data_IF_537787527644
#
_entry.id   IF_537787527644
#
_cell.length_a   1.000
_cell.length_b   1.000
_cell.length_c   1.000
_cell.angle_alpha   90.00
_cell.angle_beta   90.00
_cell.angle_gamma   90.00
#
_symmetry.space_group_name_H-M   'P 1'
#
loop_
_entity.id
_entity.type
_entity.pdbx_description
1 polymer ?
#
# COMPACT_ATOMS: atom_id res chain seq x y z
N UNK A 1 21.41 1.77 -47.34
CA UNK A 1 22.54 2.03 -46.22
C UNK A 1 22.23 2.97 -45.43
N UNK A 2 21.12 2.79 -44.49
CA UNK A 2 21.48 2.66 -43.03
C UNK A 2 22.51 3.67 -42.19
N UNK A 3 21.41 3.66 -41.00
CA UNK A 3 21.95 4.64 -40.14
C UNK A 3 20.88 5.00 -38.64
N UNK A 4 20.33 4.00 -38.24
CA UNK A 4 19.36 4.25 -37.75
C UNK A 4 19.84 5.14 -36.21
N UNK A 5 18.92 6.32 -35.81
CA UNK A 5 19.07 7.25 -34.10
C UNK A 5 18.23 5.88 -33.65
N UNK A 6 19.53 5.43 -32.84
CA UNK A 6 19.27 4.56 -31.26
C UNK A 6 18.35 6.30 -30.22
N UNK A 7 16.95 5.57 -30.84
CA UNK A 7 16.52 6.05 -29.22
C UNK A 7 17.12 5.72 -27.76
N UNK A 8 17.85 6.83 -27.20
CA UNK A 8 18.23 6.28 -26.27
C UNK A 8 17.08 6.49 -24.62
N UNK A 9 16.88 5.12 -24.58
CA UNK A 9 15.65 4.76 -23.52
C UNK A 9 15.77 5.51 -22.59
N UNK A 10 16.02 6.64 -22.09
CA UNK A 10 15.66 7.48 -21.10
C UNK A 10 15.21 6.96 -19.95
N UNK A 11 15.90 6.46 -19.38
CA UNK A 11 15.22 5.90 -17.46
C UNK A 11 14.35 7.03 -17.01
N UNK A 12 13.39 7.55 -17.21
CA UNK A 12 12.35 8.71 -17.09
C UNK A 12 12.37 8.71 -15.52
N UNK A 13 12.57 9.20 -14.47
CA UNK A 13 12.50 8.77 -13.60
C UNK A 13 10.54 8.73 -12.70
N UNK A 14 10.68 8.52 -11.40
CA UNK A 14 9.07 8.49 -11.11
C UNK A 14 8.38 9.55 -11.74
N UNK A 15 7.37 9.18 -12.03
CA UNK A 15 5.97 10.47 -12.02
C UNK A 15 5.70 11.37 -11.48
N UNK A 16 5.40 12.47 -11.45
CA UNK A 16 5.39 13.45 -9.97
C UNK A 16 4.13 12.84 -9.21
N UNK A 17 3.17 12.45 -9.26
CA UNK A 17 2.50 11.56 -8.67
C UNK A 17 3.26 10.33 -7.83
N UNK A 18 3.67 9.72 -8.48
CA UNK A 18 3.97 8.43 -7.41
C UNK A 18 5.47 9.05 -6.67
N UNK A 19 6.51 10.49 -7.24
CA UNK A 19 7.42 10.77 -6.35
C UNK A 19 6.93 11.14 -5.16
N UNK A 20 5.59 11.53 -5.22
CA UNK A 20 4.63 12.61 -3.92
C UNK A 20 4.18 11.45 -2.66
N UNK A 21 3.40 10.32 -3.38
CA UNK A 21 3.20 9.48 -2.72
C UNK A 21 4.44 8.67 -2.10
N UNK A 22 5.55 8.33 -2.78
CA UNK A 22 6.78 7.02 -2.08
C UNK A 22 6.86 8.62 -1.03
N UNK A 23 7.30 9.50 -1.16
CA UNK A 23 7.81 10.75 0.18
C UNK A 23 6.91 10.64 1.05
N UNK A 24 5.56 10.76 1.01
CA UNK A 24 4.22 10.56 1.90
C UNK A 24 4.81 9.22 2.46
N UNK A 25 4.98 8.33 1.26
CA UNK A 25 4.39 6.85 2.18
C UNK A 25 4.87 6.44 3.57
N UNK A 26 5.38 6.57 4.48
CA UNK A 26 6.13 6.07 5.70
C UNK A 26 5.06 6.88 6.90
N UNK A 27 5.27 8.33 6.51
CA UNK A 27 4.19 8.95 7.37
C UNK A 27 2.82 8.66 7.41
N UNK A 28 2.18 8.68 6.03
CA UNK A 28 1.19 7.39 5.97
C UNK A 28 0.73 6.25 6.39
N UNK A 29 1.60 5.63 6.28
CA UNK A 29 1.21 4.57 7.19
C UNK A 29 1.81 4.35 8.44
N UNK A 30 2.33 4.85 9.24
CA UNK A 30 2.13 5.04 10.59
C UNK A 30 0.83 6.22 10.92
N UNK A 31 0.32 7.23 10.41
CA UNK A 31 -0.87 7.44 10.80
C UNK A 31 -1.89 6.37 10.60
N UNK A 32 -1.73 5.92 9.66
CA UNK A 32 -2.82 5.18 9.41
C UNK A 32 -3.18 3.83 10.40
N UNK A 33 -2.12 3.57 10.63
CA UNK A 33 -1.73 2.28 11.71
C UNK A 33 -2.36 2.61 13.13
N UNK A 34 -1.55 4.04 13.14
CA UNK A 34 -1.87 4.47 14.84
C UNK A 34 -4.04 4.80 14.62
N UNK A 35 -4.33 5.41 13.50
CA UNK A 35 -5.49 5.57 13.98
C UNK A 35 -6.34 4.16 13.97
N UNK A 36 -5.99 3.34 13.01
CA UNK A 36 -6.34 1.73 13.46
C UNK A 36 -6.30 0.95 15.24
N UNK A 37 -5.10 1.53 15.64
CA UNK A 37 -4.83 0.72 16.63
C UNK A 37 -5.95 1.88 18.00
N UNK A 38 -6.12 2.81 17.57
CA UNK A 38 -6.73 4.05 18.52
C UNK A 38 -8.01 3.40 18.40
N UNK A 39 -9.08 3.07 17.16
CA UNK A 39 -10.10 2.56 16.53
C UNK A 39 -10.47 1.07 17.96
N UNK A 40 -9.29 0.27 17.44
CA UNK A 40 -9.26 -1.06 18.16
C UNK A 40 -8.12 -1.56 19.07
N UNK A 41 -8.09 -1.38 20.53
CA UNK A 41 -7.16 -1.02 21.27
C UNK A 41 -6.82 -2.60 21.61
N UNK A 42 -7.81 -3.49 21.43
CA UNK A 42 -7.82 -5.04 21.54
C UNK A 42 -6.39 -5.28 20.95
N UNK A 43 -6.66 -5.15 19.66
CA UNK A 43 -5.15 -5.51 19.08
C UNK A 43 -4.37 -5.30 19.49
N UNK A 44 -3.82 -3.86 20.24
CA UNK A 44 -2.44 -3.52 21.45
C UNK A 44 -2.78 -4.65 22.30
N UNK A 45 -3.53 -5.12 22.88
CA UNK A 45 -3.41 -6.25 23.47
C UNK A 45 -3.11 -7.54 23.28
N UNK A 46 -3.66 -7.60 22.34
CA UNK A 46 -3.61 -9.24 21.29
C UNK A 46 -2.22 -9.48 20.52
N UNK A 47 -1.69 -8.02 20.35
CA UNK A 47 -0.42 -8.13 19.37
C UNK A 47 0.89 -7.18 19.95
N UNK A 48 0.58 -6.62 20.51
CA UNK A 48 1.74 -6.06 21.36
C UNK A 48 2.18 -4.94 20.36
N UNK A 49 3.43 -4.48 20.16
CA UNK A 49 4.39 -3.82 19.72
C UNK A 49 5.00 -4.06 18.10
N UNK A 50 4.39 -5.68 18.22
CA UNK A 50 4.32 -6.31 16.92
C UNK A 50 3.19 -5.99 16.17
N UNK A 51 2.43 -6.09 16.26
CA UNK A 51 1.30 -5.17 15.92
C UNK A 51 1.25 -3.94 15.14
N UNK A 52 1.75 -3.08 16.11
CA UNK A 52 2.33 -1.87 15.41
C UNK A 52 3.20 -2.09 14.00
N UNK A 53 3.93 -2.31 14.36
CA UNK A 53 5.06 -2.93 13.02
C UNK A 53 4.78 -3.55 11.81
N UNK A 54 3.98 -4.65 12.24
CA UNK A 54 3.13 -5.12 11.05
C UNK A 54 2.17 -4.46 10.43
N UNK A 55 1.51 -3.50 11.31
CA UNK A 55 0.28 -3.03 10.43
C UNK A 55 0.71 -1.45 9.83
N UNK A 56 2.20 -0.93 10.01
CA UNK A 56 3.04 -0.28 9.56
C UNK A 56 3.50 -0.91 8.08
N UNK A 57 3.58 -2.19 7.74
CA UNK A 57 4.53 -3.06 6.94
C UNK A 57 3.24 -3.18 5.59
N UNK A 58 2.23 -3.59 6.49
CA UNK A 58 0.45 -3.87 5.82
C UNK A 58 0.05 -2.25 5.08
N UNK A 59 0.17 -1.53 5.40
CA UNK A 59 -0.55 0.09 4.98
C UNK A 59 1.14 0.42 4.19
N UNK A 60 2.19 0.48 4.31
CA UNK A 60 3.37 0.80 3.08
C UNK A 60 2.68 -0.56 2.00
N UNK A 61 2.29 -1.25 2.31
CA UNK A 61 2.38 -2.36 0.80
C UNK A 61 0.62 -1.88 0.25
N UNK A 62 -0.23 -1.56 1.08
CA UNK A 62 -1.28 -1.05 0.64
C UNK A 62 -0.85 0.39 -0.35
N UNK A 63 -0.07 1.16 -0.08
CA UNK A 63 0.14 2.47 -0.63
C UNK A 63 0.64 1.85 -2.26
N UNK A 64 1.87 1.26 -2.05
CA UNK A 64 3.07 0.87 -3.29
C UNK A 64 1.54 0.33 -4.01
N UNK A 65 0.78 -0.41 -4.31
CA UNK A 65 -0.15 -1.23 -4.99
C UNK A 65 -1.08 0.26 -6.02
N UNK A 66 -1.45 1.19 -4.34
CA UNK A 66 -2.40 2.25 -4.85
C UNK A 66 -1.38 3.41 -5.71
N UNK A 67 -0.28 3.45 -5.62
CA UNK A 67 0.55 4.38 -6.31
C UNK A 67 0.76 3.59 -7.89
N UNK A 68 0.77 2.66 -7.98
CA UNK A 68 1.04 1.69 -9.18
C UNK A 68 0.08 1.60 -9.79
N UNK A 69 -1.14 1.54 -9.53
CA UNK A 69 -2.61 2.15 -9.98
C UNK A 69 -3.36 3.20 -10.56
N UNK A 70 -2.24 4.30 -9.72
CA UNK A 70 -2.18 5.82 -10.44
C UNK A 70 -1.57 6.11 -11.49
N UNK A 71 -0.07 5.46 -11.61
CA UNK A 71 0.55 5.67 -12.51
C UNK A 71 0.17 4.95 -13.61
N UNK A 72 -0.61 3.70 -13.72
CA UNK A 72 -1.01 2.65 -14.65
C UNK A 72 -2.25 3.73 -15.04
N UNK A 73 -3.15 4.53 -14.34
CA UNK A 73 -4.44 4.58 -14.90
C UNK A 73 -5.57 3.81 -14.87
N UNK A 74 -5.06 2.67 -14.15
CA UNK A 74 -6.40 1.55 -14.17
C UNK A 74 -6.25 0.81 -12.56
N UNK A 75 -7.06 0.74 -12.10
CA UNK A 75 -7.91 0.16 -10.74
C UNK A 75 -7.19 -1.58 -10.66
N UNK A 76 -7.41 -1.62 -11.27
CA UNK A 76 -7.32 -3.16 -11.29
C UNK A 76 -5.97 -3.78 -10.82
N UNK A 77 -4.78 -3.28 -10.64
CA UNK A 77 -3.58 -3.62 -9.65
C UNK A 77 -4.07 -3.53 -8.66
N UNK A 78 -4.62 -2.79 -7.65
CA UNK A 78 -5.37 -2.29 -6.59
C UNK A 78 -6.38 -2.99 -6.21
N UNK A 79 -7.36 -3.36 -6.92
CA UNK A 79 -8.54 -4.56 -6.61
C UNK A 79 -8.02 -5.61 -6.62
N UNK A 80 -6.74 -6.13 -7.73
CA UNK A 80 -6.58 -7.73 -7.41
C UNK A 80 -5.88 -7.58 -6.03
N UNK A 81 -5.15 -7.02 -5.35
CA UNK A 81 -4.05 -6.87 -4.67
C UNK A 81 -5.53 -6.56 -3.14
N UNK A 82 -6.59 -6.03 -3.38
CA UNK A 82 -7.19 -6.00 -2.56
C UNK A 82 -8.36 -6.96 -1.89
N UNK A 83 -8.04 -7.87 -3.08
CA UNK A 83 -8.98 -9.07 -2.95
C UNK A 83 -8.26 -10.24 -2.84
N UNK A 84 -6.87 -10.47 -2.86
CA UNK A 84 -5.94 -11.22 -2.36
C UNK A 84 -5.50 -10.56 -0.67
N UNK A 85 -5.21 -9.49 -0.26
CA UNK A 85 -4.93 -9.24 1.13
C UNK A 85 -6.01 -9.76 1.99
N UNK A 86 -7.27 -9.73 1.68
CA UNK A 86 -8.06 -10.13 2.46
C UNK A 86 -8.63 -11.19 2.70
N UNK A 87 -8.28 -12.09 1.06
CA UNK A 87 -8.60 -13.75 1.90
C UNK A 87 -7.15 -14.12 2.86
N UNK A 88 -5.81 -13.86 2.31
CA UNK A 88 -4.63 -13.89 2.77
C UNK A 88 -4.81 -13.76 4.50
N UNK A 89 -5.77 -12.49 4.71
CA UNK A 89 -5.36 -12.03 6.47
C UNK A 89 -6.42 -13.06 7.07
N UNK A 90 -8.06 -12.68 6.22
CA UNK A 90 -8.95 -13.95 6.64
C UNK A 90 -8.47 -15.56 6.45
N UNK A 91 -7.67 -16.05 6.08
CA UNK A 91 -6.80 -17.34 6.27
C UNK A 91 -6.33 -17.25 7.32
N UNK A 92 -5.78 -15.81 7.99
CA UNK A 92 -5.24 -15.77 9.42
C UNK A 92 -6.16 -15.50 11.04
N UNK A 93 -7.14 -15.85 10.26
CA UNK A 93 -8.05 -15.30 11.35
C UNK A 93 -8.53 -13.59 11.72
N UNK A 94 -8.29 -12.87 10.85
CA UNK A 94 -8.66 -11.70 10.40
C UNK A 94 -9.53 -11.19 9.69
N UNK A 95 -10.73 -10.66 9.83
CA UNK A 95 -11.94 -10.12 9.47
C UNK A 95 -11.28 -9.26 8.20
N UNK A 96 -11.80 -9.54 6.91
CA UNK A 96 -11.57 -8.71 5.80
C UNK A 96 -12.32 -7.58 6.39
N UNK A 97 -13.11 -6.86 6.84
CA UNK A 97 -13.34 -5.40 7.06
C UNK A 97 -12.27 -4.54 7.39
N UNK A 98 -11.72 -5.17 9.13
CA UNK A 98 -10.41 -4.45 9.10
C UNK A 98 -9.40 -4.23 7.88
N UNK A 99 -9.40 -4.55 6.68
CA UNK A 99 -8.78 -4.03 5.59
C UNK A 99 -9.03 -3.43 5.03
N UNK A 100 -10.93 -3.29 4.69
CA UNK A 100 -11.57 -2.56 3.62
C UNK A 100 -11.36 -1.09 4.51
N UNK A 101 -12.01 -1.14 6.13
CA UNK A 101 -11.62 -0.17 7.08
C UNK A 101 -9.79 0.71 7.22
N UNK A 102 -9.12 -0.23 7.52
CA UNK A 102 -7.68 0.28 6.68
C UNK A 102 -7.15 1.23 5.38
N UNK A 103 -7.85 0.78 4.65
CA UNK A 103 -7.96 1.44 3.03
C UNK A 103 -9.00 2.62 3.04
N UNK A 104 -10.01 3.07 3.85
CA UNK A 104 -11.00 4.26 4.16
C UNK A 104 -10.48 5.26 4.99
N UNK A 105 -9.21 5.30 5.80
CA UNK A 105 -8.94 6.09 6.54
C UNK A 105 -8.25 7.00 6.07
#
# INVERSE_FOLDING_TARGET
MEGGRRERDGFRGPRPRKRRISEAKHVVAQSVTDQFLLRHPDWVTRYGDAGRVRGIEDAKYHIDFLSSSIESGSTAPFEDYARWTSRMLASRGIDPEFVAENLRV
#
